data_IF_034300771000
#
_entry.id   IF_034300771000
#
_cell.length_a   1.000
_cell.length_b   1.000
_cell.length_c   1.000
_cell.angle_alpha   90.00
_cell.angle_beta   90.00
_cell.angle_gamma   90.00
#
_symmetry.space_group_name_H-M   'P 1'
#
loop_
_entity.id
_entity.type
_entity.pdbx_description
1 polymer ?
#
# COMPACT_ATOMS: atom_id res chain seq x y z
N UNK A 1 21.61 -20.46 -3.34
CA UNK A 1 22.45 -20.84 -2.20
C UNK A 1 21.96 -21.91 -1.19
N UNK A 2 22.63 -22.57 -1.04
CA UNK A 2 22.24 -23.91 -0.46
C UNK A 2 22.54 -23.83 0.91
N UNK A 3 21.29 -24.19 1.89
CA UNK A 3 21.44 -23.95 3.36
C UNK A 3 22.28 -25.75 3.49
N UNK A 4 23.81 -25.56 3.88
CA UNK A 4 24.30 -26.73 4.09
C UNK A 4 24.23 -27.11 4.97
N UNK A 5 23.91 -28.54 6.04
CA UNK A 5 23.84 -28.63 7.09
C UNK A 5 24.97 -29.29 7.13
N UNK A 6 26.40 -28.33 7.60
CA UNK A 6 27.41 -28.58 7.94
C UNK A 6 27.69 -29.37 9.67
N UNK A 7 28.12 -30.78 9.78
CA UNK A 7 28.28 -31.08 11.50
C UNK A 7 29.34 -30.33 11.42
N UNK A 8 29.33 -29.30 12.49
CA UNK A 8 30.58 -28.75 13.24
C UNK A 8 31.28 -29.72 13.91
N UNK A 9 32.20 -30.63 13.84
CA UNK A 9 32.92 -31.03 14.80
C UNK A 9 33.85 -29.82 15.30
N UNK A 10 33.51 -29.61 16.46
CA UNK A 10 34.24 -28.53 17.42
C UNK A 10 33.27 -27.45 17.78
N UNK A 11 31.91 -27.80 18.32
CA UNK A 11 31.47 -27.11 19.61
C UNK A 11 31.77 -27.70 20.95
N UNK A 12 33.14 -27.68 21.71
CA UNK A 12 32.92 -27.54 23.38
C UNK A 12 31.82 -27.00 23.80
N UNK A 13 29.99 -27.57 23.85
CA UNK A 13 29.16 -27.10 24.83
C UNK A 13 29.49 -28.03 26.27
N UNK A 14 29.90 -27.47 27.44
CA UNK A 14 30.41 -27.92 28.50
C UNK A 14 29.05 -28.47 29.33
N UNK A 15 28.74 -29.75 29.64
CA UNK A 15 27.61 -30.29 30.59
C UNK A 15 26.80 -29.67 30.92
N UNK A 16 25.44 -29.96 31.13
CA UNK A 16 24.62 -30.08 31.81
C UNK A 16 22.93 -29.94 31.23
N UNK A 17 22.59 -30.86 31.08
CA UNK A 17 21.29 -31.11 29.95
C UNK A 17 19.71 -30.02 29.99
N UNK A 18 19.99 -30.05 28.54
CA UNK A 18 18.50 -30.02 28.16
C UNK A 18 18.30 -29.77 26.87
N UNK A 19 17.77 -30.56 25.93
CA UNK A 19 17.54 -30.18 24.72
C UNK A 19 18.35 -29.60 23.70
N UNK A 20 18.63 -30.45 22.60
CA UNK A 20 18.72 -30.56 21.26
C UNK A 20 18.45 -28.93 20.44
N UNK A 21 19.83 -27.66 20.48
CA UNK A 21 20.28 -26.72 20.05
C UNK A 21 20.64 -27.46 18.96
N UNK A 22 19.97 -27.38 17.74
CA UNK A 22 19.99 -27.19 16.43
C UNK A 22 20.88 -26.34 16.01
N UNK A 23 22.27 -26.07 16.09
CA UNK A 23 22.47 -24.91 15.36
C UNK A 23 22.50 -24.31 14.16
N UNK A 24 21.44 -23.38 13.55
CA UNK A 24 21.39 -22.56 12.71
C UNK A 24 22.53 -22.09 12.52
N UNK A 25 23.57 -22.27 11.39
CA UNK A 25 24.82 -21.55 11.04
C UNK A 25 24.21 -20.34 9.71
N UNK A 26 23.33 -19.33 10.29
CA UNK A 26 23.04 -18.12 9.17
C UNK A 26 24.81 -17.50 9.33
N UNK A 27 24.74 -17.32 8.20
CA UNK A 27 26.40 -17.19 7.52
C UNK A 27 25.71 -15.14 8.02
N UNK A 28 25.91 -14.71 8.73
CA UNK A 28 25.87 -13.50 9.23
C UNK A 28 27.19 -12.48 9.02
N UNK A 29 26.48 -11.20 8.52
CA UNK A 29 27.79 -10.14 8.32
C UNK A 29 28.18 -10.49 9.31
N UNK A 30 29.60 -10.39 9.23
CA UNK A 30 30.45 -9.73 10.53
C UNK A 30 30.77 -8.67 11.25
N UNK A 31 29.81 -8.00 10.87
CA UNK A 31 29.16 -6.38 11.16
C UNK A 31 28.37 -6.76 12.32
N UNK A 32 27.87 -7.82 12.64
CA UNK A 32 26.59 -8.16 13.35
C UNK A 32 26.88 -8.50 14.72
N UNK A 33 28.29 -8.72 15.39
CA UNK A 33 28.69 -9.77 16.53
C UNK A 33 29.58 -8.91 17.10
N UNK A 34 29.90 -7.27 16.57
CA UNK A 34 30.43 -6.41 17.62
C UNK A 34 29.06 -5.42 18.48
N UNK A 35 28.61 -6.07 19.57
CA UNK A 35 27.92 -4.97 20.38
C UNK A 35 26.89 -5.56 21.33
N UNK A 36 26.75 -6.65 20.87
CA UNK A 36 25.14 -7.64 21.48
C UNK A 36 25.34 -8.06 22.57
N UNK A 37 25.84 -7.43 24.12
CA UNK A 37 25.73 -7.36 25.04
C UNK A 37 24.16 -8.53 25.02
N UNK A 38 24.46 -9.95 25.25
CA UNK A 38 22.93 -10.76 25.22
C UNK A 38 21.83 -10.37 26.15
N UNK A 39 22.03 -9.23 27.24
CA UNK A 39 21.18 -9.10 28.06
C UNK A 39 20.23 -7.95 28.06
N UNK A 40 20.23 -6.90 26.81
CA UNK A 40 19.65 -5.97 26.94
C UNK A 40 18.52 -5.27 24.95
N UNK A 41 18.85 -6.74 24.42
CA UNK A 41 18.48 -5.99 22.66
C UNK A 41 17.38 -7.24 22.65
N UNK A 42 16.02 -6.64 22.58
CA UNK A 42 14.26 -7.36 21.70
C UNK A 42 14.89 -8.22 20.80
N UNK A 43 15.94 -7.55 20.41
CA UNK A 43 15.88 -8.19 18.37
C UNK A 43 17.07 -9.17 18.37
N UNK A 44 17.14 -10.32 18.44
CA UNK A 44 18.23 -11.12 18.19
C UNK A 44 17.74 -11.89 16.58
N UNK A 45 18.90 -11.77 15.50
CA UNK A 45 18.61 -12.04 14.26
C UNK A 45 18.31 -14.00 14.24
N UNK A 46 19.47 -14.71 15.20
CA UNK A 46 19.20 -16.05 15.64
C UNK A 46 18.36 -16.34 16.17
N UNK A 47 17.39 -15.95 17.26
CA UNK A 47 16.12 -16.26 17.38
C UNK A 47 15.12 -15.96 16.41
N UNK A 48 15.09 -14.89 15.54
CA UNK A 48 14.42 -14.77 14.35
C UNK A 48 14.26 -16.17 13.60
N UNK A 49 15.33 -16.11 13.12
CA UNK A 49 15.58 -17.48 12.56
C UNK A 49 15.28 -18.76 12.57
N UNK A 50 15.77 -19.45 13.99
CA UNK A 50 14.77 -20.09 15.08
C UNK A 50 13.24 -20.37 15.14
N UNK A 51 13.11 -19.02 15.26
CA UNK A 51 11.04 -19.23 15.13
C UNK A 51 10.92 -19.56 13.99
N UNK A 52 11.64 -19.20 12.27
CA UNK A 52 10.80 -19.52 11.68
C UNK A 52 11.09 -20.66 10.95
N UNK A 53 12.38 -21.08 11.27
CA UNK A 53 12.68 -23.11 11.27
C UNK A 53 11.69 -23.96 12.21
N UNK A 54 11.41 -23.02 13.57
CA UNK A 54 10.68 -23.60 14.04
C UNK A 54 9.13 -24.00 13.54
N UNK A 55 8.87 -22.79 13.30
CA UNK A 55 7.12 -22.90 12.33
C UNK A 55 7.16 -23.47 10.83
N UNK A 56 8.20 -23.42 10.23
CA UNK A 56 8.50 -24.41 8.80
C UNK A 56 8.02 -26.14 9.19
N UNK A 57 8.70 -26.50 10.57
CA UNK A 57 8.84 -27.91 10.70
C UNK A 57 7.49 -27.77 11.48
N UNK A 58 6.62 -27.25 12.31
CA UNK A 58 5.37 -27.02 13.08
C UNK A 58 4.19 -27.56 11.51
N UNK A 59 4.68 -26.68 10.68
CA UNK A 59 3.38 -26.60 8.92
C UNK A 59 3.95 -27.70 8.24
N UNK A 60 4.92 -28.38 8.42
CA UNK A 60 4.82 -29.56 7.88
C UNK A 60 4.16 -30.48 8.64
N UNK A 61 4.49 -30.55 10.23
CA UNK A 61 3.67 -31.85 11.03
C UNK A 61 1.87 -31.33 10.88
N UNK A 62 1.86 -30.26 10.88
CA UNK A 62 0.41 -30.30 10.90
C UNK A 62 -0.42 -29.94 9.38
N UNK A 63 0.36 -30.40 8.15
CA UNK A 63 -0.04 -31.14 7.22
C UNK A 63 -0.28 -32.37 6.78
N UNK A 64 0.92 -33.34 7.89
CA UNK A 64 0.05 -34.51 7.89
C UNK A 64 -1.04 -34.76 9.24
N UNK A 65 -0.66 -33.99 10.17
CA UNK A 65 -1.49 -34.04 11.70
C UNK A 65 -2.01 -33.27 12.11
N UNK A 66 -3.50 -33.24 10.87
CA UNK A 66 -4.25 -32.15 11.19
C UNK A 66 -5.72 -31.87 12.19
N UNK A 67 -5.77 -32.66 13.19
CA UNK A 67 -6.62 -32.72 14.56
C UNK A 67 -5.36 -32.23 15.73
N UNK A 68 -4.11 -32.16 15.30
CA UNK A 68 -4.03 -31.61 16.02
C UNK A 68 -4.08 -30.15 17.05
N UNK A 69 -4.56 -29.71 18.05
CA UNK A 69 -4.86 -28.90 18.30
C UNK A 69 -3.60 -28.13 19.57
N UNK A 70 -2.68 -28.66 20.12
CA UNK A 70 -1.49 -28.28 20.88
C UNK A 70 -0.64 -27.59 19.51
N UNK A 71 -0.01 -28.32 18.69
CA UNK A 71 0.94 -28.07 17.31
C UNK A 71 0.38 -26.79 16.91
N UNK A 72 -1.16 -26.11 16.68
CA UNK A 72 -2.06 -25.42 15.98
C UNK A 72 -1.99 -23.98 17.17
N UNK A 73 -1.93 -24.39 18.33
CA UNK A 73 -2.05 -23.17 19.46
C UNK A 73 -0.22 -22.72 19.10
N UNK A 74 0.63 -23.99 19.71
CA UNK A 74 2.09 -23.45 19.07
C UNK A 74 2.51 -22.56 17.98
N UNK A 75 1.76 -22.94 17.04
CA UNK A 75 2.52 -22.45 15.71
C UNK A 75 1.56 -20.99 15.47
N UNK A 76 0.39 -20.78 15.78
CA UNK A 76 0.01 -19.02 15.91
C UNK A 76 0.98 -18.48 16.96
N UNK A 77 1.17 -18.74 18.15
CA UNK A 77 1.91 -18.22 18.86
C UNK A 77 3.55 -17.83 18.56
N UNK A 78 3.87 -19.15 17.59
CA UNK A 78 5.31 -18.42 17.44
C UNK A 78 5.41 -18.09 16.47
N UNK A 79 4.07 -17.66 15.10
CA UNK A 79 4.02 -16.57 14.02
C UNK A 79 3.70 -14.74 14.54
N UNK A 80 3.07 -15.02 16.05
CA UNK A 80 2.45 -13.65 16.54
C UNK A 80 3.94 -13.00 17.30
N UNK A 81 4.76 -13.95 17.95
CA UNK A 81 6.09 -13.53 18.80
C UNK A 81 7.36 -13.19 17.49
N UNK A 82 6.71 -13.87 16.26
CA UNK A 82 7.95 -13.51 15.29
C UNK A 82 7.85 -12.16 14.90
N UNK A 83 6.06 -12.03 14.20
CA UNK A 83 5.85 -10.85 13.71
C UNK A 83 5.63 -9.96 14.75
N UNK A 84 6.19 -9.82 15.97
CA UNK A 84 6.09 -9.03 16.88
C UNK A 84 7.56 -8.42 16.89
N UNK A 85 8.65 -9.31 16.87
CA UNK A 85 10.13 -9.22 16.49
C UNK A 85 9.95 -8.63 15.36
N UNK A 86 9.86 -8.91 14.02
CA UNK A 86 9.94 -7.78 13.04
C UNK A 86 9.08 -6.30 12.88
N UNK A 87 8.29 -6.43 13.76
CA UNK A 87 8.07 -4.94 14.29
C UNK A 87 9.15 -4.12 14.45
N UNK A 88 9.52 -4.90 15.62
CA UNK A 88 10.38 -4.26 16.38
C UNK A 88 11.89 -4.27 15.50
N UNK A 89 12.28 -4.91 15.01
CA UNK A 89 13.70 -5.04 14.02
C UNK A 89 13.21 -3.47 12.97
N UNK A 90 12.08 -3.34 11.92
CA UNK A 90 12.15 -2.23 11.36
C UNK A 90 12.20 -0.99 11.71
N UNK A 91 11.62 -0.99 13.42
CA UNK A 91 11.77 0.45 13.64
C UNK A 91 13.22 0.29 14.29
N UNK A 92 14.16 -0.51 14.74
CA UNK A 92 15.70 -0.09 15.37
C UNK A 92 16.48 -0.02 13.85
N UNK A 93 16.62 -1.22 13.16
CA UNK A 93 17.52 -0.91 12.25
C UNK A 93 17.16 -1.84 10.76
N UNK A 94 16.63 -1.17 9.90
CA UNK A 94 15.81 -0.97 8.37
C UNK A 94 17.06 -1.68 7.64
N UNK A 95 17.92 -2.15 7.37
CA UNK A 95 19.03 -2.51 6.95
C UNK A 95 19.32 -3.88 7.19
N UNK A 96 19.22 -4.39 8.65
CA UNK A 96 18.71 -5.51 8.80
C UNK A 96 17.54 -6.38 8.63
N UNK A 97 16.31 -5.61 8.52
CA UNK A 97 15.15 -6.22 8.44
C UNK A 97 14.96 -6.51 6.87
N UNK A 98 15.75 -5.75 5.83
CA UNK A 98 15.49 -5.68 4.87
C UNK A 98 16.67 -7.10 4.30
N UNK A 99 17.62 -7.09 4.75
CA UNK A 99 18.61 -8.38 4.63
C UNK A 99 17.95 -10.08 5.14
N UNK A 100 17.21 -9.72 6.22
CA UNK A 100 16.97 -10.68 6.72
C UNK A 100 15.42 -11.44 6.52
N UNK A 101 14.66 -10.78 6.39
CA UNK A 101 13.38 -10.83 5.34
C UNK A 101 13.58 -11.39 3.81
N UNK A 102 14.53 -11.29 3.21
CA UNK A 102 15.46 -11.13 2.08
C UNK A 102 15.64 -13.15 2.07
N UNK A 103 16.19 -13.01 3.12
CA UNK A 103 17.24 -14.59 3.62
C UNK A 103 16.18 -15.42 3.89
N UNK A 104 15.87 -15.04 4.70
CA UNK A 104 14.49 -16.06 5.32
C UNK A 104 12.94 -16.29 4.46
N UNK A 105 13.13 -15.74 3.14
CA UNK A 105 11.90 -15.47 2.48
C UNK A 105 10.85 -15.33 2.86
N UNK A 106 10.41 -14.06 4.00
CA UNK A 106 10.04 -13.92 4.57
C UNK A 106 9.29 -13.01 4.31
N UNK A 107 7.45 -12.84 3.55
CA UNK A 107 6.84 -11.48 3.29
C UNK A 107 6.26 -10.66 4.40
N UNK A 108 6.92 -9.64 4.68
CA UNK A 108 6.44 -8.73 6.09
C UNK A 108 5.04 -8.08 5.74
N UNK A 109 3.58 -8.42 5.92
CA UNK A 109 2.76 -7.95 6.08
C UNK A 109 2.71 -6.52 7.30
N UNK A 110 2.63 -5.58 7.55
CA UNK A 110 2.39 -4.64 8.60
C UNK A 110 0.90 -4.90 9.35
N UNK A 111 1.01 -4.87 10.36
CA UNK A 111 -0.60 -4.92 11.53
C UNK A 111 -1.26 -4.27 10.94
N UNK A 112 -2.57 -4.25 10.28
CA UNK A 112 -3.30 -3.09 10.03
C UNK A 112 -3.47 -2.40 11.03
N UNK A 113 -4.11 -1.09 11.02
CA UNK A 113 -3.89 0.31 11.77
C UNK A 113 -4.96 -0.43 13.07
N UNK A 114 -6.38 -1.21 12.10
CA UNK A 114 -7.70 -0.82 13.14
C UNK A 114 -7.75 -2.11 12.92
N UNK A 115 -8.56 -2.98 14.39
CA UNK A 115 -8.65 -4.60 14.40
C UNK A 115 -9.80 -4.59 13.99
N UNK A 116 -10.36 -4.92 12.85
CA UNK A 116 -11.51 -4.98 12.35
C UNK A 116 -12.50 -6.29 12.95
N UNK A 117 -13.44 -6.05 13.88
CA UNK A 117 -14.49 -7.02 13.93
C UNK A 117 -14.70 -7.88 12.92
N UNK A 118 -14.71 -9.01 13.29
CA UNK A 118 -15.05 -10.52 12.19
C UNK A 118 -15.95 -9.98 10.97
N UNK A 119 -15.86 -10.11 9.84
CA UNK A 119 -17.06 -9.60 9.20
C UNK A 119 -18.40 -10.74 8.98
N UNK A 120 -19.48 -9.82 9.49
CA UNK A 120 -20.73 -11.27 9.46
C UNK A 120 -21.53 -11.02 8.27
N UNK A 121 -21.59 -12.25 7.72
CA UNK A 121 -22.62 -12.26 6.77
C UNK A 121 -23.22 -11.58 5.83
N UNK A 122 -24.05 -10.64 6.77
CA UNK A 122 -24.69 -9.51 6.56
C UNK A 122 -23.84 -8.19 6.18
N UNK A 123 -22.88 -7.98 7.16
CA UNK A 123 -21.85 -6.83 6.76
C UNK A 123 -21.17 -7.13 5.62
N UNK A 124 -21.01 -8.44 5.10
CA UNK A 124 -20.09 -8.69 3.50
C UNK A 124 -21.19 -9.10 2.33
N UNK A 125 -22.32 -9.23 2.69
CA UNK A 125 -23.63 -8.44 1.51
C UNK A 125 -23.45 -7.53 1.47
N UNK A 126 -23.34 -6.58 2.80
CA UNK A 126 -23.80 -4.82 2.26
C UNK A 126 -22.12 -4.84 1.94
N UNK A 127 -21.29 -5.04 2.08
CA UNK A 127 -20.08 -4.83 1.61
C UNK A 127 -19.74 -4.64 0.08
N UNK A 128 -20.26 -6.25 -0.78
CA UNK A 128 -20.66 -6.75 -2.14
C UNK A 128 -21.64 -5.90 -2.76
N UNK A 129 -22.03 -5.13 -2.45
CA UNK A 129 -23.62 -4.45 -2.78
C UNK A 129 -23.06 -2.85 -2.96
N UNK A 130 -22.29 -2.26 -1.91
CA UNK A 130 -21.96 -1.02 -2.23
C UNK A 130 -20.60 -1.09 -3.37
N UNK A 131 -19.56 -1.77 -3.19
CA UNK A 131 -18.59 -2.17 -3.77
C UNK A 131 -19.50 -2.15 -5.47
N UNK A 132 -20.46 -2.81 -5.54
CA UNK A 132 -21.29 -3.33 -7.11
C UNK A 132 -21.79 -2.06 -7.31
N UNK A 133 -22.82 -1.23 -6.43
CA UNK A 133 -23.35 0.39 -6.82
C UNK A 133 -22.03 1.11 -6.84
N UNK A 134 -21.11 1.08 -6.38
CA UNK A 134 -19.80 2.24 -6.74
C UNK A 134 -19.35 1.84 -7.95
N UNK A 135 -19.01 0.98 -7.99
CA UNK A 135 -18.51 0.61 -9.98
C UNK A 135 -19.47 0.80 -11.33
N UNK A 136 -20.88 0.60 -10.47
CA UNK A 136 -22.03 1.69 -11.74
C UNK A 136 -21.98 2.71 -12.05
N UNK A 137 -21.86 3.61 -10.51
CA UNK A 137 -21.50 5.10 -10.67
C UNK A 137 -20.32 5.37 -11.71
N UNK A 138 -19.39 4.78 -11.24
CA UNK A 138 -18.22 4.91 -12.29
C UNK A 138 -18.58 4.90 -13.35
N UNK A 139 -18.78 3.70 -13.85
CA UNK A 139 -19.03 3.96 -15.18
C UNK A 139 -20.10 4.37 -15.85
N UNK A 140 -21.04 4.68 -15.25
CA UNK A 140 -22.11 6.06 -15.80
C UNK A 140 -21.48 7.07 -15.93
N UNK A 141 -20.15 7.58 -14.95
CA UNK A 141 -19.64 8.11 -14.94
C UNK A 141 -18.38 8.69 -16.24
N UNK A 142 -17.93 7.40 -16.26
CA UNK A 142 -17.18 7.16 -18.09
C UNK A 142 -17.94 7.54 -19.15
N UNK A 143 -19.01 6.96 -19.31
CA UNK A 143 -20.04 7.03 -20.45
C UNK A 143 -20.41 8.68 -20.46
N UNK A 144 -20.59 9.09 -19.44
CA UNK A 144 -21.21 10.78 -19.79
C UNK A 144 -20.21 11.44 -20.04
N UNK A 145 -18.54 11.17 -19.60
CA UNK A 145 -17.30 12.12 -19.98
C UNK A 145 -17.50 11.75 -21.02
N UNK A 146 -17.19 10.42 -21.74
CA UNK A 146 -17.27 10.17 -23.37
C UNK A 146 -18.01 10.92 -24.43
N UNK A 147 -19.15 11.24 -23.87
CA UNK A 147 -20.54 11.98 -24.30
C UNK A 147 -20.18 13.24 -24.76
N UNK A 148 -19.66 13.89 -23.20
CA UNK A 148 -19.27 15.33 -23.35
C UNK A 148 -17.96 15.73 -24.27
N UNK A 149 -17.22 14.63 -24.31
CA UNK A 149 -15.91 15.44 -25.39
C UNK A 149 -16.20 15.17 -26.79
N UNK A 150 -17.48 14.11 -26.94
CA UNK A 150 -17.55 13.97 -28.46
C UNK A 150 -18.34 15.16 -28.87
N UNK A 151 -19.30 15.70 -27.96
CA UNK A 151 -20.25 17.12 -28.05
C UNK A 151 -19.58 18.39 -28.32
N UNK A 152 -18.08 18.50 -27.18
CA UNK A 152 -17.17 19.41 -26.99
C UNK A 152 -16.47 19.15 -28.34
N UNK A 153 -15.84 18.47 -28.85
CA UNK A 153 -15.36 18.28 -30.17
C UNK A 153 -16.26 19.11 -31.25
N UNK A 154 -17.41 18.34 -31.62
CA UNK A 154 -18.58 19.41 -32.65
C UNK A 154 -18.78 20.65 -32.16
N UNK A 155 -18.58 20.93 -31.08
CA UNK A 155 -19.19 22.51 -30.39
C UNK A 155 -17.90 23.49 -31.00
N UNK A 156 -16.84 22.76 -30.63
CA UNK A 156 -15.34 23.59 -31.19
C UNK A 156 -15.41 23.81 -32.87
N UNK A 157 -15.99 23.14 -33.42
CA UNK A 157 -16.20 22.97 -34.40
C UNK A 157 -16.93 23.83 -35.23
N UNK A 158 -18.39 24.06 -34.63
CA UNK A 158 -19.23 24.85 -34.93
C UNK A 158 -18.67 26.18 -34.87
N UNK A 159 -18.20 26.39 -33.20
CA UNK A 159 -17.49 27.76 -33.04
C UNK A 159 -16.29 28.02 -33.69
N UNK A 160 -15.43 27.29 -34.21
CA UNK A 160 -14.57 27.66 -35.51
C UNK A 160 -15.13 28.45 -36.56
N UNK A 161 -16.30 27.64 -37.12
CA UNK A 161 -16.64 27.68 -38.20
C UNK A 161 -17.64 29.77 -38.20
N UNK A 162 -18.61 29.64 -36.95
CA UNK A 162 -18.92 30.66 -36.81
C UNK A 162 -17.97 31.79 -36.19
N UNK A 163 -17.05 32.01 -36.05
CA UNK A 163 -15.62 32.58 -35.25
C UNK A 163 -15.51 32.73 -36.72
N UNK A 164 -15.22 32.36 -37.81
CA UNK A 164 -14.53 32.64 -39.48
C UNK A 164 -15.58 33.30 -40.24
N UNK A 165 -16.64 33.15 -39.96
CA UNK A 165 -18.41 33.66 -40.70
C UNK A 165 -18.12 34.47 -40.32
N UNK A 166 -18.14 35.58 -38.65
CA UNK A 166 -17.78 36.54 -37.91
C UNK A 166 -17.05 37.69 -39.00
N UNK A 167 -15.98 36.66 -38.52
CA UNK A 167 -14.49 37.39 -39.27
C UNK A 167 -13.91 38.20 -40.75
N UNK A 168 -15.79 37.22 -41.90
CA UNK A 168 -15.34 37.69 -43.06
C UNK A 168 -16.32 38.71 -42.77
N UNK A 169 -17.29 38.90 -41.96
CA UNK A 169 -18.15 39.82 -41.95
C UNK A 169 -17.76 41.02 -41.64
N UNK A 170 -17.16 41.23 -40.76
CA UNK A 170 -16.25 42.47 -40.23
C UNK A 170 -15.34 43.11 -41.11
N UNK A 171 -15.00 42.24 -41.58
CA UNK A 171 -13.96 42.82 -42.78
C UNK A 171 -15.26 43.01 -44.12
N UNK A 172 -15.98 42.88 -44.45
CA UNK A 172 -16.82 43.03 -45.46
C UNK A 172 -17.38 44.58 -44.85
N UNK A 173 -17.61 44.95 -43.67
CA UNK A 173 -18.31 45.88 -43.01
C UNK A 173 -16.91 47.22 -42.38
N UNK A 174 -16.01 46.75 -43.12
CA UNK A 174 -15.13 47.60 -42.26
C UNK A 174 -15.06 47.90 -40.90
N UNK A 175 -15.37 46.91 -39.98
CA UNK A 175 -15.15 47.24 -38.52
C UNK A 175 -14.03 46.48 -37.63
N UNK A 176 -13.53 47.16 -36.66
CA UNK A 176 -13.07 46.33 -36.46
C UNK A 176 -13.44 45.57 -34.37
N UNK A 177 -13.11 44.47 -34.81
CA UNK A 177 -13.81 43.32 -32.91
C UNK A 177 -13.70 44.37 -31.77
N UNK A 178 -12.81 45.58 -31.91
CA UNK A 178 -13.20 46.74 -30.46
C UNK A 178 -14.47 47.45 -30.88
N UNK A 179 -14.51 47.73 -31.98
CA UNK A 179 -16.00 48.81 -32.37
C UNK A 179 -17.03 48.79 -31.95
N UNK A 180 -17.25 47.24 -32.15
CA UNK A 180 -18.68 46.27 -31.46
C UNK A 180 -18.60 45.60 -30.21
N UNK A 181 -17.66 46.23 -29.50
CA UNK A 181 -17.54 45.88 -28.37
C UNK A 181 -18.02 47.09 -27.32
N UNK A 182 -19.35 46.76 -26.71
CA UNK A 182 -19.32 47.95 -25.64
C UNK A 182 -18.79 47.27 -24.26
N UNK A 183 -18.00 48.59 -23.75
CA UNK A 183 -17.38 48.46 -22.83
C UNK A 183 -18.01 48.41 -21.31
N UNK A 184 -19.19 48.48 -21.22
CA UNK A 184 -19.74 48.31 -19.50
C UNK A 184 -20.17 46.63 -19.63
N UNK A 185 -20.12 45.74 -20.79
CA UNK A 185 -20.37 44.49 -20.66
C UNK A 185 -18.99 43.94 -20.68
N UNK A 186 -17.85 43.91 -20.94
CA UNK A 186 -16.64 43.58 -20.14
C UNK A 186 -17.08 43.57 -18.53
N UNK A 187 -16.96 44.60 -18.13
CA UNK A 187 -16.78 44.85 -16.52
C UNK A 187 -17.69 44.27 -15.70
N UNK A 188 -19.17 44.19 -16.65
CA UNK A 188 -19.77 43.67 -15.68
C UNK A 188 -19.38 41.99 -15.63
N UNK A 189 -19.06 41.11 -16.91
CA UNK A 189 -18.60 39.66 -17.03
C UNK A 189 -17.20 39.79 -15.86
N UNK A 190 -16.29 40.64 -15.51
CA UNK A 190 -15.10 40.40 -14.92
C UNK A 190 -15.31 40.65 -13.40
N UNK A 191 -16.59 41.38 -13.09
CA UNK A 191 -17.18 41.49 -11.85
C UNK A 191 -17.77 40.01 -11.04
N UNK A 192 -18.78 38.98 -12.31
CA UNK A 192 -19.35 37.82 -12.06
C UNK A 192 -18.26 36.93 -11.97
N UNK A 193 -17.01 37.08 -13.30
CA UNK A 193 -15.87 36.26 -13.11
C UNK A 193 -15.10 36.35 -11.25
N UNK A 194 -14.85 37.38 -11.13
CA UNK A 194 -13.75 37.48 -9.82
C UNK A 194 -15.24 36.70 -8.73
N UNK A 195 -16.78 37.25 -8.84
CA UNK A 195 -17.68 36.69 -7.79
C UNK A 195 -17.25 35.00 -7.70
N UNK A 196 -17.13 34.24 -8.57
CA UNK A 196 -17.10 32.86 -8.42
C UNK A 196 -15.88 32.14 -8.44
N UNK A 197 -14.91 33.03 -8.53
CA UNK A 197 -13.76 32.63 -8.02
C UNK A 197 -13.77 32.94 -6.47
N UNK A 198 -14.29 34.01 -6.25
CA UNK A 198 -14.13 33.98 -4.59
C UNK A 198 -14.99 32.85 -3.90
N UNK A 199 -16.29 33.15 -4.87
CA UNK A 199 -17.29 31.84 -4.06
C UNK A 199 -16.70 30.49 -3.79
N UNK A 200 -15.86 29.91 -5.16
CA UNK A 200 -14.76 28.03 -5.46
C UNK A 200 -13.89 28.51 -4.07
N UNK A 201 -13.19 29.67 -3.64
CA UNK A 201 -12.20 29.86 -2.67
C UNK A 201 -12.84 29.59 -1.09
N UNK A 202 -14.06 29.44 -1.17
CA UNK A 202 -14.74 29.33 -0.07
C UNK A 202 -15.08 27.64 0.36
N UNK A 203 -14.16 26.91 0.48
CA UNK A 203 -13.87 25.36 1.20
C UNK A 203 -14.81 26.43 2.62
N UNK A 204 -16.07 25.54 2.87
CA UNK A 204 -16.44 25.71 4.29
C UNK A 204 -15.66 24.31 4.83
N UNK A 205 -14.80 24.74 6.17
CA UNK A 205 -14.53 23.38 7.27
C UNK A 205 -15.74 23.25 7.42
#
# INVERSE_FOLDING_TARGET
LSLTLTSCFGCACNAKGSALSHCVTLNLPENYVKGCSIDRIDWNPRRLAYLTLRIRALKKHLTSFRKDKVSKSMLSEKIAKRRKMLKILKKQNMINFQWLTKELRILYAPVPKYIYWPMTKKGNRKRRSHKKAFRMKIQKIEKLREKYREEKIIFDAYKAETLSEIEKDLKDLNLSIDDVYDPVALSKKERVKKEKVQFQGRIWY
#
